data_IF_251952367226
#
_entry.id   IF_251952367226
#
_cell.length_a   1.000
_cell.length_b   1.000
_cell.length_c   1.000
_cell.angle_alpha   90.00
_cell.angle_beta   90.00
_cell.angle_gamma   90.00
#
_symmetry.space_group_name_H-M   'P 1'
#
loop_
_entity.id
_entity.type
_entity.pdbx_description
1 polymer ?
#
# COMPACT_ATOMS: atom_id res chain seq x y z
N UNK A 1 -48.42 11.79 -73.58
CA UNK A 1 -47.59 11.12 -73.56
C UNK A 1 -46.70 11.47 -72.09
N UNK A 2 -46.87 11.32 -71.41
CA UNK A 2 -46.17 11.55 -69.88
C UNK A 2 -44.68 10.75 -69.11
N UNK A 3 -44.07 11.33 -69.20
CA UNK A 3 -42.64 10.29 -68.59
C UNK A 3 -42.57 10.83 -67.22
N UNK A 4 -42.80 9.69 -66.52
CA UNK A 4 -42.69 10.12 -64.74
C UNK A 4 -40.84 9.59 -64.62
N UNK A 5 -40.24 10.59 -63.42
CA UNK A 5 -38.86 10.51 -63.15
C UNK A 5 -39.21 9.38 -62.48
N UNK A 6 -37.53 8.40 -62.20
CA UNK A 6 -37.06 7.64 -61.97
C UNK A 6 -36.40 8.20 -60.76
N UNK A 7 -36.97 7.57 -59.58
CA UNK A 7 -36.23 8.06 -57.91
C UNK A 7 -35.16 6.46 -57.94
N UNK A 8 -34.02 7.32 -57.48
CA UNK A 8 -32.89 6.62 -57.53
C UNK A 8 -32.85 6.88 -55.55
N UNK A 9 -33.17 5.33 -55.64
CA UNK A 9 -32.90 5.28 -53.73
C UNK A 9 -31.56 4.88 -53.64
N UNK A 10 -30.60 5.66 -52.54
CA UNK A 10 -29.66 5.26 -52.14
C UNK A 10 -29.48 5.18 -51.15
N UNK A 11 -29.41 3.64 -50.79
CA UNK A 11 -29.09 3.02 -49.41
C UNK A 11 -27.89 3.14 -48.82
N UNK A 12 -27.77 4.15 -47.85
CA UNK A 12 -26.24 4.31 -47.09
C UNK A 12 -26.63 3.09 -46.01
N UNK A 13 -25.22 1.92 -46.30
CA UNK A 13 -24.76 1.36 -45.39
C UNK A 13 -24.25 1.74 -44.59
N UNK A 14 -24.53 2.15 -43.08
CA UNK A 14 -23.50 2.24 -41.91
C UNK A 14 -22.73 1.59 -41.28
N UNK A 15 -21.71 1.41 -41.53
CA UNK A 15 -20.70 0.46 -40.90
C UNK A 15 -20.70 0.70 -38.94
N UNK A 16 -21.24 -0.37 -38.37
CA UNK A 16 -21.11 0.18 -37.10
C UNK A 16 -19.45 -0.87 -37.02
N UNK A 17 -18.59 0.01 -36.32
CA UNK A 17 -17.28 -0.59 -35.87
C UNK A 17 -17.63 -0.85 -34.47
N UNK A 18 -17.71 -2.24 -34.38
CA UNK A 18 -18.39 -2.54 -32.40
C UNK A 18 -16.53 -2.44 -32.17
N UNK A 19 -17.09 -1.37 -31.16
CA UNK A 19 -15.85 -1.26 -30.48
C UNK A 19 -15.31 -2.75 -29.64
N UNK A 20 -14.35 -3.08 -29.44
CA UNK A 20 -14.13 -4.47 -29.03
C UNK A 20 -13.98 -3.96 -27.54
N UNK A 21 -14.93 -4.90 -26.61
CA UNK A 21 -14.91 -4.18 -24.68
C UNK A 21 -13.21 -4.65 -24.97
N UNK A 22 -12.29 -3.42 -24.17
CA UNK A 22 -11.21 -3.89 -23.74
C UNK A 22 -11.53 -4.49 -22.34
N UNK A 23 -10.82 -6.03 -22.35
CA UNK A 23 -10.87 -6.72 -21.22
C UNK A 23 -10.57 -6.35 -20.15
N UNK A 24 -11.40 -5.48 -18.81
CA UNK A 24 -10.77 -5.61 -17.78
C UNK A 24 -10.35 -6.37 -17.05
N UNK A 25 -8.89 -6.84 -17.18
CA UNK A 25 -7.91 -7.62 -16.26
C UNK A 25 -8.77 -7.24 -14.97
N UNK A 26 -9.59 -8.25 -14.38
CA UNK A 26 -9.96 -8.52 -13.14
C UNK A 26 -8.90 -8.91 -12.44
N UNK A 27 -8.29 -7.82 -11.43
CA UNK A 27 -7.02 -7.64 -10.44
C UNK A 27 -7.99 -8.78 -9.50
N UNK A 28 -6.86 -9.76 -9.21
CA UNK A 28 -7.46 -10.91 -8.49
C UNK A 28 -6.32 -11.01 -7.17
N UNK A 29 -6.82 -11.06 -5.68
CA UNK A 29 -6.01 -10.99 -4.68
C UNK A 29 -4.20 -11.67 -5.10
N UNK A 30 -3.29 -11.32 -3.92
CA UNK A 30 -2.29 -11.90 -4.66
C UNK A 30 -2.34 -13.19 -4.06
N UNK A 31 -1.56 -13.90 -4.68
CA UNK A 31 -1.31 -14.97 -4.25
C UNK A 31 -0.10 -14.90 -3.57
N UNK A 32 0.58 -16.25 -3.06
CA UNK A 32 2.14 -16.61 -2.63
C UNK A 32 3.11 -15.92 -3.24
N UNK A 33 3.34 -15.77 -4.15
CA UNK A 33 4.18 -15.75 -5.38
C UNK A 33 4.12 -14.34 -5.68
N UNK A 34 3.34 -13.68 -5.63
CA UNK A 34 2.64 -12.23 -6.09
C UNK A 34 2.65 -11.28 -5.41
N UNK A 35 3.13 -11.36 -4.37
CA UNK A 35 3.01 -11.16 -2.78
C UNK A 35 4.57 -10.03 -2.96
N UNK A 36 5.44 -10.84 -3.45
CA UNK A 36 6.69 -11.04 -3.37
C UNK A 36 7.22 -10.51 -5.32
N UNK A 37 6.58 -9.66 -5.77
CA UNK A 37 6.75 -9.51 -7.25
C UNK A 37 6.40 -7.95 -7.24
N UNK A 38 6.72 -7.31 -8.19
CA UNK A 38 6.45 -5.72 -8.66
C UNK A 38 4.89 -6.39 -9.40
N UNK A 39 3.68 -5.10 -9.89
CA UNK A 39 2.30 -5.34 -10.48
C UNK A 39 1.72 -5.00 -9.08
N UNK A 40 0.26 -5.29 -9.78
CA UNK A 40 -0.74 -4.53 -8.43
C UNK A 40 -1.58 -6.23 -8.43
N UNK A 41 -2.54 -6.17 -7.04
CA UNK A 41 -3.06 -7.04 -6.88
C UNK A 41 -4.25 -6.31 -6.38
N UNK A 42 -5.47 -7.10 -5.81
CA UNK A 42 -6.76 -6.71 -5.11
C UNK A 42 -5.57 -6.58 -3.49
N UNK A 43 -6.23 -4.89 -3.13
CA UNK A 43 -5.78 -5.20 -1.32
C UNK A 43 -4.44 -4.69 -1.40
N UNK A 44 -3.93 -4.34 -2.54
CA UNK A 44 -2.45 -3.04 -2.93
C UNK A 44 -3.19 -1.50 -1.58
N UNK A 45 -4.19 -1.31 -2.32
CA UNK A 45 -5.20 0.34 -1.90
C UNK A 45 -5.55 0.30 -0.55
N UNK A 46 -4.99 1.33 0.26
CA UNK A 46 -5.88 1.48 1.06
C UNK A 46 -7.44 1.26 1.46
N UNK A 47 -7.86 0.64 2.94
CA UNK A 47 -8.81 0.14 3.15
C UNK A 47 -9.26 1.48 4.24
N UNK A 48 -10.73 1.12 4.90
CA UNK A 48 -10.94 1.80 5.91
C UNK A 48 -10.75 1.52 7.36
N UNK A 49 -10.17 0.55 7.20
CA UNK A 49 -9.20 0.21 8.95
C UNK A 49 -7.54 0.46 8.80
N UNK A 50 -6.91 0.47 7.48
CA UNK A 50 -6.08 1.29 7.38
C UNK A 50 -5.63 2.69 7.32
N UNK A 51 -6.54 3.11 6.67
CA UNK A 51 -6.73 4.70 6.96
C UNK A 51 -7.01 5.26 8.12
N UNK A 52 -7.65 4.35 8.98
CA UNK A 52 -8.34 4.64 10.17
C UNK A 52 -6.98 4.55 11.10
N UNK A 53 -6.12 3.18 11.18
CA UNK A 53 -4.76 3.13 11.79
C UNK A 53 -4.09 4.65 11.06
N UNK A 54 -4.18 4.63 10.19
CA UNK A 54 -3.09 6.09 9.57
C UNK A 54 -3.43 7.23 10.50
N UNK A 55 -4.40 7.67 10.43
CA UNK A 55 -5.27 8.72 11.00
C UNK A 55 -5.00 8.39 12.73
N UNK A 56 -4.85 7.52 13.30
CA UNK A 56 -4.93 7.12 14.71
C UNK A 56 -3.13 7.75 15.23
N UNK A 57 -2.31 7.13 14.57
CA UNK A 57 -1.19 7.58 14.33
C UNK A 57 -0.51 8.91 14.70
N UNK A 58 -1.34 9.81 13.36
CA UNK A 58 -1.44 11.37 13.21
C UNK A 58 -1.92 11.74 14.38
N UNK A 59 -2.90 11.70 14.59
CA UNK A 59 -3.32 11.90 15.83
C UNK A 59 -2.70 11.88 17.19
N UNK A 60 -2.13 10.81 17.03
CA UNK A 60 -1.18 10.53 18.78
C UNK A 60 0.13 11.25 18.15
N UNK A 61 0.98 11.64 16.97
CA UNK A 61 1.89 12.27 16.35
C UNK A 61 1.67 13.55 17.14
N UNK A 62 0.15 13.95 16.78
CA UNK A 62 -0.21 15.67 17.10
C UNK A 62 -0.16 16.19 18.56
N UNK A 63 -0.72 15.07 18.99
CA UNK A 63 -0.62 15.09 20.74
C UNK A 63 0.99 14.78 21.17
N UNK A 64 1.73 14.28 20.95
CA UNK A 64 3.39 14.37 20.96
C UNK A 64 4.29 15.80 20.22
N UNK A 65 3.38 16.88 19.62
CA UNK A 65 3.72 18.44 19.03
C UNK A 65 4.88 17.92 17.68
N UNK A 66 3.95 16.70 16.94
CA UNK A 66 4.77 16.45 15.65
C UNK A 66 3.64 16.38 14.28
N UNK A 67 4.19 16.80 13.42
CA UNK A 67 3.25 17.24 12.36
C UNK A 67 3.08 15.65 11.74
N UNK A 68 1.72 15.80 11.28
CA UNK A 68 1.26 14.57 10.53
C UNK A 68 2.27 14.10 9.13
N UNK A 69 2.29 13.11 9.49
CA UNK A 69 2.89 12.19 8.05
C UNK A 69 2.19 11.86 7.20
N UNK A 70 2.31 12.30 5.64
CA UNK A 70 1.17 12.09 4.27
C UNK A 70 1.45 10.74 4.31
N UNK A 71 -0.06 10.04 3.65
CA UNK A 71 -0.06 9.02 3.26
C UNK A 71 0.86 8.64 1.94
N UNK A 72 1.17 7.10 2.21
CA UNK A 72 1.90 7.12 0.88
C UNK A 72 1.17 5.73 0.26
N UNK A 73 0.32 5.95 -0.84
CA UNK A 73 -0.01 4.48 -1.79
C UNK A 73 1.02 3.98 -1.79
N UNK A 74 2.69 4.00 -2.37
CA UNK A 74 3.75 3.56 -2.67
C UNK A 74 4.28 2.65 -1.59
N UNK A 75 4.23 3.10 -0.43
CA UNK A 75 4.68 2.40 1.32
C UNK A 75 3.30 1.39 1.60
N UNK A 76 2.29 2.05 1.40
CA UNK A 76 0.96 1.17 1.86
C UNK A 76 0.90 -0.15 0.98
N UNK A 77 1.19 0.15 -0.52
CA UNK A 77 1.95 -1.01 -1.14
C UNK A 77 2.72 -2.30 -0.33
N UNK A 78 3.86 -1.47 -0.15
CA UNK A 78 4.39 -2.99 0.85
C UNK A 78 3.93 -3.02 1.83
N UNK A 79 3.51 -2.35 2.95
CA UNK A 79 2.86 -2.90 4.05
C UNK A 79 2.05 -4.02 3.56
N UNK A 80 1.10 -3.78 2.65
CA UNK A 80 -0.16 -4.78 1.82
C UNK A 80 0.52 -5.93 1.50
N UNK A 81 1.84 -6.06 0.70
CA UNK A 81 2.80 -7.26 0.51
C UNK A 81 2.76 -7.65 1.89
N UNK A 82 3.77 -7.12 2.90
CA UNK A 82 4.55 -7.82 3.56
C UNK A 82 3.43 -8.42 4.72
N UNK A 83 2.43 -7.87 5.37
CA UNK A 83 1.03 -8.71 5.81
C UNK A 83 0.55 -9.92 5.12
N UNK A 84 0.37 -9.49 3.94
CA UNK A 84 0.14 -10.85 2.96
C UNK A 84 1.21 -11.96 3.13
N UNK A 85 2.58 -11.96 3.26
CA UNK A 85 3.49 -12.41 3.06
C UNK A 85 3.97 -12.87 4.49
N UNK A 86 3.66 -12.47 5.53
CA UNK A 86 3.91 -12.58 6.90
C UNK A 86 2.38 -13.93 7.28
N UNK A 87 1.52 -13.96 6.92
CA UNK A 87 0.22 -14.37 6.74
C UNK A 87 0.28 -16.14 5.67
N UNK A 88 0.62 -15.61 4.07
CA UNK A 88 0.07 -16.86 3.53
C UNK A 88 1.86 -17.34 3.41
N UNK A 89 2.97 -17.06 3.22
CA UNK A 89 3.92 -17.58 3.56
C UNK A 89 4.55 -18.20 4.56
N UNK A 90 5.03 -17.24 5.73
CA UNK A 90 5.64 -17.32 6.48
C UNK A 90 4.69 -18.12 8.33
N UNK A 91 3.62 -17.34 8.30
CA UNK A 91 2.57 -17.75 9.50
C UNK A 91 3.29 -17.40 10.80
N UNK A 92 4.16 -16.17 10.86
CA UNK A 92 4.47 -15.65 11.88
C UNK A 92 4.92 -14.35 11.99
N UNK A 93 5.06 -13.58 13.02
CA UNK A 93 5.82 -12.23 12.92
C UNK A 93 6.45 -12.03 12.72
N UNK A 94 7.68 -11.18 12.10
CA UNK A 94 8.70 -11.33 11.40
C UNK A 94 9.05 -10.04 10.63
N UNK A 95 10.53 -9.42 10.31
CA UNK A 95 11.15 -8.37 9.87
C UNK A 95 11.03 -9.46 8.53
N UNK A 96 11.44 -10.06 8.45
CA UNK A 96 11.82 -11.08 7.27
C UNK A 96 10.95 -11.10 6.23
N UNK A 97 10.81 -10.81 4.97
CA UNK A 97 10.61 -11.33 4.02
C UNK A 97 10.56 -12.50 3.44
N UNK A 98 9.43 -13.77 2.83
CA UNK A 98 10.02 -15.13 2.82
C UNK A 98 11.32 -15.26 1.86
N UNK A 99 11.22 -15.01 1.00
CA UNK A 99 12.12 -14.54 -0.32
C UNK A 99 13.50 -14.17 0.24
N UNK A 100 13.97 -13.02 1.47
CA UNK A 100 14.82 -12.49 1.73
C UNK A 100 14.82 -12.23 3.20
N UNK A 101 15.97 -12.35 4.19
CA UNK A 101 16.13 -11.97 5.50
C UNK A 101 16.43 -10.37 5.59
N UNK A 102 15.75 -10.27 6.89
CA UNK A 102 15.73 -8.82 7.25
C UNK A 102 17.66 -8.68 7.30
N UNK A 103 18.28 -9.28 7.91
CA UNK A 103 20.26 -9.27 8.06
C UNK A 103 20.24 -8.71 6.32
N UNK A 104 19.66 -9.19 5.24
CA UNK A 104 20.38 -8.49 4.03
C UNK A 104 20.09 -7.18 3.70
N UNK A 105 21.11 -6.16 3.83
CA UNK A 105 20.80 -4.80 3.29
C UNK A 105 19.60 -4.17 1.86
N UNK A 106 19.39 -5.31 0.79
CA UNK A 106 18.98 -5.35 0.03
C UNK A 106 17.38 -5.70 0.23
N UNK A 107 17.24 -5.94 1.40
CA UNK A 107 15.80 -6.89 1.66
C UNK A 107 15.02 -6.05 2.15
N UNK A 108 14.78 -6.04 3.38
CA UNK A 108 13.82 -5.08 4.31
C UNK A 108 13.82 -3.53 3.99
N UNK A 109 14.95 -2.43 3.66
CA UNK A 109 14.84 -1.48 3.65
C UNK A 109 14.64 -1.18 2.09
N UNK A 110 14.79 -2.14 1.13
CA UNK A 110 14.71 -1.80 -0.12
C UNK A 110 13.39 -2.38 -0.68
N UNK A 111 12.37 -3.21 -0.24
CA UNK A 111 11.29 -3.30 -0.16
C UNK A 111 10.13 -2.46 -1.26
N UNK A 112 10.21 -1.28 -1.17
CA UNK A 112 9.87 -0.45 -2.43
C UNK A 112 10.45 -0.29 -3.27
N UNK A 113 11.98 -0.52 -4.04
CA UNK A 113 12.30 -0.55 -5.09
C UNK A 113 12.36 -2.41 -5.58
N UNK A 114 12.25 -3.11 -4.56
CA UNK A 114 12.28 -4.48 -5.14
C UNK A 114 10.62 -4.84 -5.50
N UNK A 115 9.47 -4.24 -4.94
CA UNK A 115 8.21 -4.34 -5.21
C UNK A 115 7.71 -3.23 -6.81
N UNK A 116 8.72 -2.16 -6.90
CA UNK A 116 8.57 -2.05 -8.52
C UNK A 116 7.69 -0.57 -7.96
N UNK A 117 7.99 -0.21 -6.61
CA UNK A 117 7.07 1.04 -6.31
C UNK A 117 8.18 2.42 -7.08
N UNK A 118 7.37 3.65 -6.70
CA UNK A 118 7.42 4.62 -7.28
C UNK A 118 8.50 4.96 -6.47
N UNK A 119 8.32 5.30 -5.28
CA UNK A 119 9.28 5.46 -3.83
C UNK A 119 10.76 5.57 -4.16
N UNK A 120 11.20 6.60 -4.11
CA UNK A 120 12.32 6.76 -4.31
C UNK A 120 13.34 6.72 -3.06
N UNK A 121 13.03 6.32 -1.73
CA UNK A 121 13.41 5.99 -1.04
C UNK A 121 13.65 4.59 0.13
N UNK A 122 14.54 4.29 1.14
CA UNK A 122 14.14 3.02 2.01
C UNK A 122 12.76 3.35 2.56
N UNK A 123 12.08 2.50 2.86
CA UNK A 123 11.07 1.98 4.09
C UNK A 123 11.79 1.62 5.54
N UNK A 124 11.25 1.76 6.21
CA UNK A 124 10.99 1.28 7.85
C UNK A 124 10.02 0.98 8.27
N UNK A 125 9.99 -0.09 8.86
CA UNK A 125 8.92 -0.98 9.44
C UNK A 125 8.44 -0.88 10.75
N UNK A 126 7.20 -0.94 11.41
CA UNK A 126 6.28 -1.33 12.69
C UNK A 126 5.68 -2.22 12.18
N UNK A 127 5.80 -3.85 12.79
CA UNK A 127 5.24 -4.47 12.69
C UNK A 127 4.30 -5.04 13.78
N UNK A 128 3.09 -5.90 13.32
CA UNK A 128 2.13 -6.13 14.72
C UNK A 128 1.40 -7.86 14.45
N UNK A 129 1.24 -8.44 15.01
CA UNK A 129 0.06 -9.61 14.91
C UNK A 129 -0.44 -9.41 16.22
N UNK A 130 -1.91 -10.65 16.12
CA UNK A 130 -2.58 -10.00 17.31
C UNK A 130 -4.16 -11.03 16.72
N UNK A 131 -4.97 -11.38 17.68
CA UNK A 131 -5.97 -12.18 17.50
C UNK A 131 -6.70 -11.12 16.37
N UNK A 132 -6.86 -9.67 17.10
CA UNK A 132 -7.79 -8.87 16.93
C UNK A 132 -6.89 -7.52 15.84
N UNK A 133 -6.43 -7.38 14.95
CA UNK A 133 -5.98 -6.38 14.30
C UNK A 133 -6.62 -4.94 13.50
N UNK A 134 -7.93 -4.76 15.51
CA UNK A 134 -8.25 -3.11 14.83
C UNK A 134 -7.19 -2.12 15.23
N UNK A 135 -7.06 -0.86 14.90
CA UNK A 135 -6.40 0.29 14.04
C UNK A 135 -6.00 0.95 16.06
N UNK A 136 -7.37 0.38 17.13
CA UNK A 136 -6.43 0.59 18.14
C UNK A 136 -6.05 -0.55 18.89
N UNK A 137 -6.27 -1.65 18.82
CA UNK A 137 -5.27 -2.73 19.13
C UNK A 137 -3.53 -2.80 18.54
N UNK A 138 -3.92 -2.36 17.28
CA UNK A 138 -2.75 -2.38 16.97
C UNK A 138 -1.74 -1.33 17.34
N UNK A 139 -2.24 0.26 16.96
CA UNK A 139 -1.33 1.58 17.81
C UNK A 139 -1.26 0.80 19.24
N UNK A 140 -1.95 0.54 20.24
CA UNK A 140 -1.92 0.22 21.43
C UNK A 140 -0.21 -0.33 21.84
N UNK A 141 -0.44 -1.78 20.94
CA UNK A 141 0.46 -2.21 21.22
C UNK A 141 2.15 -1.28 20.88
N UNK A 142 2.19 -1.20 19.61
CA UNK A 142 2.96 0.30 18.88
C UNK A 142 3.35 0.85 20.41
N UNK A 143 2.51 1.72 20.75
CA UNK A 143 2.78 2.37 22.00
C UNK A 143 3.60 1.80 23.31
N UNK A 144 3.25 0.63 23.60
CA UNK A 144 4.64 -0.37 24.41
C UNK A 144 4.48 0.43 25.94
N UNK A 145 3.30 1.23 26.60
CA UNK A 145 3.82 2.18 27.53
C UNK A 145 4.23 3.49 27.83
N UNK A 146 4.46 3.74 26.22
CA UNK A 146 4.73 5.14 25.76
C UNK A 146 6.34 4.74 25.52
N UNK A 147 7.43 3.93 25.96
CA UNK A 147 8.41 3.75 25.79
C UNK A 147 8.95 2.32 25.09
N UNK A 148 9.49 2.18 23.86
CA UNK A 148 9.88 1.25 22.93
C UNK A 148 9.86 1.33 21.71
N UNK A 149 10.96 0.60 20.92
CA UNK A 149 11.72 0.51 19.62
C UNK A 149 10.11 1.06 18.26
N UNK A 150 8.70 0.53 18.39
CA UNK A 150 7.79 0.60 17.96
C UNK A 150 7.61 2.46 18.01
N UNK A 151 7.19 2.84 19.27
CA UNK A 151 7.17 3.80 19.83
C UNK A 151 8.16 5.31 19.81
N UNK A 152 9.32 4.88 19.53
CA UNK A 152 10.21 5.72 18.74
C UNK A 152 10.59 5.77 17.70
N UNK A 153 10.02 5.05 16.56
CA UNK A 153 9.73 5.00 15.07
C UNK A 153 8.43 6.39 14.80
N UNK A 154 7.62 5.63 15.94
CA UNK A 154 6.14 6.54 15.22
C UNK A 154 6.51 7.85 15.85
N UNK A 155 7.07 7.99 16.68
CA UNK A 155 7.73 9.81 17.83
C UNK A 155 8.75 10.38 17.46
N UNK A 156 9.36 9.81 16.30
CA UNK A 156 10.76 10.26 16.09
C UNK A 156 12.15 10.36 17.27
N UNK A 157 11.84 9.43 17.94
CA UNK A 157 12.79 9.10 19.18
C UNK A 157 13.94 8.73 19.06
N UNK A 158 14.71 8.53 19.70
CA UNK A 158 16.26 8.00 19.64
C UNK A 158 16.98 7.93 18.60
N UNK A 159 17.62 6.88 17.53
CA UNK A 159 17.88 6.35 16.45
C UNK A 159 17.52 7.33 15.67
N UNK A 160 15.76 7.93 15.36
CA UNK A 160 15.20 7.90 14.65
C UNK A 160 14.81 9.97 15.00
N UNK A 161 15.43 10.34 16.10
CA UNK A 161 15.30 12.22 16.27
C UNK A 161 16.01 12.98 15.17
N UNK A 162 16.72 12.47 14.01
CA UNK A 162 16.98 13.58 13.40
C UNK A 162 16.48 13.22 11.75
N UNK A 163 15.22 12.30 12.10
CA UNK A 163 14.54 12.13 10.81
C UNK A 163 13.36 12.76 10.54
N UNK A 164 12.63 12.97 9.21
CA UNK A 164 11.65 13.98 9.24
C UNK A 164 10.65 12.79 8.17
N UNK A 165 9.51 11.93 9.23
CA UNK A 165 8.81 11.12 8.09
C UNK A 165 8.17 12.26 7.23
N UNK A 166 8.33 11.59 5.65
CA UNK A 166 7.58 11.94 5.12
C UNK A 166 6.39 11.16 4.15
N UNK A 167 6.44 9.98 4.33
CA UNK A 167 5.41 8.92 3.83
C UNK A 167 5.17 7.98 4.33
N UNK A 168 3.88 7.76 5.20
CA UNK A 168 2.94 6.63 5.94
C UNK A 168 2.74 5.65 5.16
N UNK A 169 3.00 4.07 4.71
CA UNK A 169 1.98 2.95 4.28
C UNK A 169 1.42 2.24 5.43
N UNK A 170 0.41 1.90 5.58
CA UNK A 170 -0.35 0.89 6.50
C UNK A 170 -1.34 -0.78 5.49
N UNK A 171 -0.82 -1.26 6.16
CA UNK A 171 -1.23 -2.20 6.07
C UNK A 171 -1.74 -3.53 6.99
N UNK A 172 -3.05 -3.88 6.53
CA UNK A 172 -4.15 -4.84 7.41
C UNK A 172 -4.07 -6.13 6.98
N UNK A 173 -3.47 -7.03 7.48
CA UNK A 173 -4.47 -8.82 6.78
C UNK A 173 -3.91 -9.65 7.50
N UNK A 174 -5.33 -10.64 7.90
CA UNK A 174 -5.55 -11.91 8.57
C UNK A 174 -4.72 -11.48 10.12
N UNK A 175 -5.39 -10.80 10.88
CA UNK A 175 -4.17 -11.00 11.93
C UNK A 175 -3.10 -10.14 12.55
N UNK A 176 -2.03 -9.89 11.18
CA UNK A 176 -0.96 -9.01 10.82
C UNK A 176 -1.15 -7.89 10.46
N UNK A 177 -0.45 -6.78 11.03
CA UNK A 177 -0.34 -5.55 10.34
C UNK A 177 1.03 -4.64 10.27
N UNK A 178 1.07 -3.88 9.03
CA UNK A 178 2.50 -3.12 9.44
C UNK A 178 2.10 -1.75 9.00
N UNK A 179 3.27 -0.72 9.64
CA UNK A 179 3.50 0.61 9.57
C UNK A 179 4.66 0.53 8.54
N UNK A 180 4.55 1.45 7.50
CA UNK A 180 6.25 1.75 7.07
C UNK A 180 6.08 2.94 7.11
N UNK A 181 7.11 3.60 7.06
CA UNK A 181 8.10 5.08 7.26
C UNK A 181 8.80 5.02 6.23
N UNK A 182 9.08 6.21 5.73
CA UNK A 182 10.18 6.41 4.67
C UNK A 182 10.71 8.24 4.86
N UNK A 183 11.48 9.09 4.77
CA UNK A 183 11.83 10.35 4.84
C UNK A 183 11.78 11.50 3.52
N UNK A 184 11.52 10.21 2.30
CA UNK A 184 11.24 11.40 0.86
C UNK A 184 9.64 11.20 0.78
N UNK A 185 9.49 12.21 0.21
CA UNK A 185 8.13 12.67 -0.40
C UNK A 185 7.83 11.21 -1.07
N UNK A 186 6.36 10.28 -1.31
CA UNK A 186 6.05 9.61 -2.46
C UNK A 186 5.61 10.29 -3.65
N UNK A 187 6.04 10.17 -4.71
CA UNK A 187 5.49 11.19 -5.87
C UNK A 187 4.17 10.67 -6.45
N UNK A 188 3.62 9.63 -5.83
CA UNK A 188 1.94 8.80 -5.76
C UNK A 188 1.06 9.54 -4.88
N UNK A 189 2.22 10.10 -3.66
CA UNK A 189 0.82 10.75 -2.96
C UNK A 189 -0.37 11.52 -3.81
N UNK A 190 -1.64 11.36 -3.78
CA UNK A 190 -2.02 12.44 -4.97
C UNK A 190 -1.95 13.68 -4.55
N UNK A 191 -1.87 14.73 -5.56
CA UNK A 191 -2.51 16.36 -5.63
C UNK A 191 -3.49 16.15 -5.20
#
# INVERSE_FOLDING_TARGET
MSGLPKIAVVVSVASFLAASPSALHAQSECNARQVLQPGNCIGDDLDALEIELAKQINDYRSQNGLPAIPLSPALSLVANRHVRDLAINIGRLTHDWSNCAMTDSNCMWKAPQRLGTSYPGNGFENAYSGPTASPAAILGSWKEGGNGPHNDVILNRQVWSNVHWRALGIGIYDGFAAMWVGSKTDPTAGN
#
